data_IF_439917662790
#
_entry.id   IF_439917662790
#
_cell.length_a   1.000
_cell.length_b   1.000
_cell.length_c   1.000
_cell.angle_alpha   90.00
_cell.angle_beta   90.00
_cell.angle_gamma   90.00
#
_symmetry.space_group_name_H-M   'P 1'
#
loop_
_entity.id
_entity.type
_entity.pdbx_description
1 polymer ?
#
# COMPACT_ATOMS: atom_id res chain seq x y z
N UNK A 1 -9.12 10.67 -7.78
CA UNK A 1 -9.22 9.27 -6.49
C UNK A 1 -8.62 9.58 -5.21
N UNK A 2 -8.18 11.04 -4.99
CA UNK A 2 -7.91 11.26 -3.03
C UNK A 2 -9.03 11.88 -2.59
N UNK A 3 -10.23 11.96 -2.72
CA UNK A 3 -11.32 12.64 -2.38
C UNK A 3 -11.76 11.67 -1.59
N UNK A 4 -12.07 10.15 -1.90
CA UNK A 4 -13.15 8.98 -1.55
C UNK A 4 -12.20 8.37 -0.04
N UNK A 5 -11.02 9.17 0.00
CA UNK A 5 -10.24 8.01 1.18
C UNK A 5 -10.86 8.85 2.17
N UNK A 6 -10.98 10.29 2.78
CA UNK A 6 -11.23 10.85 3.42
C UNK A 6 -12.91 10.51 4.13
N UNK A 7 -14.23 9.87 3.22
CA UNK A 7 -15.03 9.86 3.26
C UNK A 7 -15.34 8.35 4.24
N UNK A 8 -14.59 7.08 3.65
CA UNK A 8 -14.47 5.77 4.59
C UNK A 8 -12.85 5.05 4.95
N UNK A 9 -12.14 5.06 5.71
CA UNK A 9 -11.25 4.73 6.09
C UNK A 9 -11.08 3.12 5.70
N UNK A 10 -11.83 2.40 5.86
CA UNK A 10 -12.06 0.67 5.07
C UNK A 10 -11.51 1.20 3.93
N UNK A 11 -11.89 2.19 3.24
CA UNK A 11 -11.84 2.23 1.26
C UNK A 11 -10.52 2.06 0.90
N UNK A 12 -9.78 2.30 1.78
CA UNK A 12 -8.09 2.53 1.61
C UNK A 12 -7.79 0.63 1.48
N UNK A 13 -8.50 -0.02 1.99
CA UNK A 13 -8.14 -1.87 1.96
C UNK A 13 -9.09 -2.54 1.11
N UNK A 14 -10.29 -1.86 0.22
CA UNK A 14 -11.28 -2.39 -0.96
C UNK A 14 -9.97 -2.28 -1.76
N UNK A 15 -10.34 -3.54 -2.43
CA UNK A 15 -9.51 -4.68 -3.77
C UNK A 15 -10.36 -4.22 -4.95
N UNK A 16 -9.68 -3.22 -6.27
CA UNK A 16 -10.68 -3.10 -7.27
C UNK A 16 -11.02 -4.51 -8.00
N UNK A 17 -11.54 -4.91 -9.28
CA UNK A 17 -11.66 -5.99 -10.02
C UNK A 17 -10.87 -6.91 -10.00
N UNK A 18 -9.04 -6.27 -10.24
CA UNK A 18 -8.05 -6.96 -10.76
C UNK A 18 -7.47 -7.20 -9.39
N UNK A 19 -8.19 -7.45 -7.84
CA UNK A 19 -7.86 -7.43 -6.75
C UNK A 19 -6.45 -6.60 -6.18
N UNK A 20 -6.52 -5.33 -6.90
CA UNK A 20 -5.84 -4.67 -6.25
C UNK A 20 -6.08 -3.26 -5.51
N UNK A 21 -5.36 -3.02 -4.33
CA UNK A 21 -5.69 -2.02 -3.38
C UNK A 21 -5.30 -0.90 -3.40
N UNK A 22 -5.54 0.39 -3.45
CA UNK A 22 -4.89 1.22 -3.35
C UNK A 22 -3.73 1.59 -3.51
N UNK A 23 -3.19 0.74 -2.47
CA UNK A 23 -2.09 0.93 -1.74
C UNK A 23 -0.75 0.18 -3.45
N UNK A 24 -1.01 -0.73 -3.70
CA UNK A 24 -0.56 -1.54 -4.87
C UNK A 24 -0.78 -0.59 -6.08
N UNK A 25 -2.10 0.07 -6.46
CA UNK A 25 -1.83 0.77 -7.49
C UNK A 25 -1.22 1.54 -7.17
N UNK A 26 -1.00 2.92 -6.18
CA UNK A 26 -0.20 4.03 -6.32
C UNK A 26 1.29 2.99 -6.00
N UNK A 27 1.93 2.20 -5.80
CA UNK A 27 3.49 1.47 -5.45
C UNK A 27 3.62 0.73 -7.61
N UNK A 28 2.60 0.51 -8.11
CA UNK A 28 2.53 0.11 -9.50
C UNK A 28 2.74 1.20 -10.30
N UNK A 29 2.27 2.42 -9.84
CA UNK A 29 2.74 3.80 -10.48
C UNK A 29 3.47 4.60 -10.24
N UNK A 30 4.44 4.56 -9.42
CA UNK A 30 5.92 5.00 -8.60
C UNK A 30 5.10 5.90 -8.08
N UNK A 31 3.88 5.95 -7.24
CA UNK A 31 3.06 7.31 -6.55
C UNK A 31 3.43 7.52 -5.21
N UNK A 32 4.66 7.89 -5.06
CA UNK A 32 5.53 7.51 -3.81
C UNK A 32 4.81 8.98 -2.68
N UNK A 33 4.43 9.84 -3.21
CA UNK A 33 3.38 10.86 -2.54
C UNK A 33 1.83 9.76 -2.28
N UNK A 34 1.80 9.11 -2.80
CA UNK A 34 0.62 8.64 -2.43
C UNK A 34 0.41 7.70 -1.19
N UNK A 35 1.68 6.55 -1.88
CA UNK A 35 1.84 5.40 -0.77
C UNK A 35 2.27 6.16 0.83
N UNK A 36 2.87 7.26 0.94
CA UNK A 36 2.99 7.98 2.23
C UNK A 36 1.85 8.14 2.82
N UNK A 37 1.01 9.42 1.77
CA UNK A 37 -0.22 9.75 2.51
C UNK A 37 -1.04 8.46 2.99
N UNK A 38 -1.36 7.21 2.04
CA UNK A 38 -1.92 6.26 2.59
C UNK A 38 -1.45 5.46 3.78
N UNK A 39 -0.02 5.41 3.62
CA UNK A 39 0.55 4.98 5.47
C UNK A 39 0.19 5.88 6.46
N UNK A 40 0.11 6.90 6.31
CA UNK A 40 -0.49 8.18 7.46
C UNK A 40 -1.74 7.87 7.33
N UNK A 41 -2.70 7.40 7.07
CA UNK A 41 -4.01 7.06 7.19
C UNK A 41 -4.42 5.26 7.79
N UNK A 42 -3.41 4.33 7.40
CA UNK A 42 -3.42 3.21 8.00
C UNK A 42 -2.62 2.38 7.29
N UNK A 43 -1.39 2.59 8.70
CA UNK A 43 -0.39 1.59 8.39
C UNK A 43 -0.55 -0.29 8.09
N UNK A 44 -1.42 -0.56 8.92
CA UNK A 44 -2.06 -1.82 7.66
C UNK A 44 -1.88 -2.23 6.31
N UNK A 45 -2.26 -1.15 5.79
CA UNK A 45 -2.43 -1.28 4.07
C UNK A 45 -1.40 -1.87 3.77
N UNK A 46 -0.26 -1.87 4.39
CA UNK A 46 1.14 -2.43 3.79
C UNK A 46 0.98 -4.04 3.94
N UNK A 47 0.37 -4.65 4.56
CA UNK A 47 -0.38 -6.39 4.47
C UNK A 47 -1.63 -6.73 3.66
N UNK A 48 -1.79 -5.77 3.09
CA UNK A 48 -3.04 -6.01 2.53
C UNK A 48 -2.82 -7.27 1.44
N UNK A 49 -3.68 -8.07 1.53
CA UNK A 49 -3.20 -9.13 0.53
C UNK A 49 -4.34 -8.76 -0.68
N UNK A 50 -3.71 -8.70 -1.66
CA UNK A 50 -4.17 -8.22 -3.19
C UNK A 50 -4.29 -9.79 -4.18
N UNK A 51 -4.00 -9.60 -5.29
CA UNK A 51 -4.20 -10.71 -6.53
C UNK A 51 -2.83 -11.97 -5.84
N UNK A 52 -3.51 -12.89 -5.61
CA UNK A 52 -2.55 -14.27 -5.44
C UNK A 52 -1.55 -13.93 -3.66
N UNK A 53 -2.70 -13.30 -3.13
CA UNK A 53 -2.34 -13.07 -1.73
C UNK A 53 -1.01 -12.18 -1.66
N UNK A 54 -0.17 -11.25 -2.63
CA UNK A 54 0.31 -10.27 -3.00
C UNK A 54 0.07 -9.44 -2.08
N UNK A 55 1.06 -9.13 -0.97
CA UNK A 55 0.88 -7.55 -0.59
C UNK A 55 1.67 -6.26 -1.52
N UNK A 56 1.52 -4.98 -0.89
CA UNK A 56 2.20 -4.07 -1.51
C UNK A 56 3.57 -4.30 -1.13
N UNK A 57 3.97 -5.00 0.26
CA UNK A 57 5.30 -5.11 0.98
C UNK A 57 6.33 -6.22 -0.43
N UNK A 58 5.40 -7.28 -0.50
CA UNK A 58 6.25 -8.40 -1.98
C UNK A 58 6.30 -7.16 -3.15
N UNK A 59 5.76 -6.38 -3.41
CA UNK A 59 5.85 -5.42 -4.29
C UNK A 59 7.09 -4.64 -4.30
N UNK A 60 7.41 -3.95 -3.06
CA UNK A 60 8.50 -3.33 -2.78
C UNK A 60 9.35 -3.78 -2.76
N UNK A 61 10.07 -5.16 -1.80
CA UNK A 61 10.89 -6.32 -2.51
C UNK A 61 10.82 -6.86 -3.65
N UNK A 62 10.04 -6.83 -4.77
CA UNK A 62 10.44 -7.56 -6.00
C UNK A 62 10.69 -6.08 -7.02
N UNK A 63 10.60 -4.91 -6.96
CA UNK A 63 11.08 -3.83 -7.45
C UNK A 63 12.36 -3.55 -6.84
N UNK A 64 12.40 -4.21 -5.80
CA UNK A 64 14.34 -3.29 -5.40
C UNK A 64 14.30 -2.19 -4.36
N UNK A 65 13.07 -1.74 -4.72
CA UNK A 65 13.11 0.12 -4.04
C UNK A 65 13.34 -0.12 -2.66
N UNK A 66 15.14 -0.24 -1.94
CA UNK A 66 15.54 -0.46 -0.32
C UNK A 66 15.26 0.48 0.06
N UNK A 67 15.26 1.86 -0.13
CA UNK A 67 14.96 3.29 0.56
C UNK A 67 13.07 2.99 1.07
N UNK A 68 12.03 2.93 0.05
CA UNK A 68 11.00 2.79 0.03
C UNK A 68 10.51 1.52 1.54
N UNK A 69 11.36 0.44 0.76
CA UNK A 69 11.33 -0.63 1.86
C UNK A 69 11.63 -0.28 3.29
N UNK A 70 12.62 0.14 3.49
CA UNK A 70 13.17 0.41 5.22
C UNK A 70 11.61 2.06 5.30
N UNK A 71 11.42 2.58 4.61
CA UNK A 71 10.39 3.52 5.12
C UNK A 71 9.23 2.88 5.33
N UNK A 72 8.70 1.64 4.53
CA UNK A 72 7.25 1.36 5.17
C UNK A 72 7.64 0.11 6.59
N UNK A 73 8.67 -0.56 6.57
CA UNK A 73 9.32 -1.18 7.93
C UNK A 73 9.13 -0.46 9.06
N UNK A 74 9.71 0.57 9.14
CA UNK A 74 10.09 1.91 9.98
C UNK A 74 8.32 1.86 10.17
N UNK A 75 7.35 2.05 9.62
CA UNK A 75 6.00 2.85 9.66
C UNK A 75 5.55 1.17 10.41
N UNK A 76 5.52 0.17 9.97
CA UNK A 76 5.00 -1.15 10.38
C UNK A 76 5.53 -2.46 10.29
N UNK A 77 6.56 -2.64 11.23
CA UNK A 77 7.79 -3.33 11.24
C UNK A 77 6.85 -5.09 11.65
N UNK A 78 5.45 -5.28 11.85
CA UNK A 78 4.61 -6.35 11.71
C UNK A 78 4.60 -6.96 10.67
N UNK A 79 5.21 -6.19 9.45
CA UNK A 79 4.82 -6.19 8.00
C UNK A 79 5.49 -7.61 7.31
N UNK A 80 6.29 -8.04 8.01
CA UNK A 80 6.87 -9.15 7.70
C UNK A 80 6.61 -10.34 8.45
#
# INVERSE_FOLDING_TARGET
MMETIKLRPTFARKLNQGGFSPMHLALQNDRTQAVLRLLRFDEGLVRVKGRKDLTPLHHVVQTGNVDLLIKLLKVCPEAI
#
